data_IF_972060330933
#
_entry.id   IF_972060330933
#
_cell.length_a   1.000
_cell.length_b   1.000
_cell.length_c   1.000
_cell.angle_alpha   90.00
_cell.angle_beta   90.00
_cell.angle_gamma   90.00
#
_symmetry.space_group_name_H-M   'P 1'
#
loop_
_entity.id
_entity.type
_entity.pdbx_description
1 polymer ?
#
# COMPACT_ATOMS: atom_id res chain seq x y z
N UNK A 1 4.28 22.45 -8.68
CA UNK A 1 3.99 20.52 -9.59
C UNK A 1 5.70 19.45 -9.65
N UNK A 2 5.56 18.82 -8.93
CA UNK A 2 6.68 18.69 -9.30
C UNK A 2 7.29 17.93 -10.60
N UNK A 3 8.68 18.37 -10.64
CA UNK A 3 8.83 18.62 -12.10
C UNK A 3 9.14 17.00 -12.36
N UNK A 4 8.24 16.07 -13.76
CA UNK A 4 8.51 15.05 -14.51
C UNK A 4 9.09 14.81 -15.38
N UNK A 5 9.32 14.22 -15.91
CA UNK A 5 9.85 13.58 -17.82
C UNK A 5 9.02 13.62 -18.39
N UNK A 6 8.69 13.88 -19.35
CA UNK A 6 7.50 13.27 -19.71
C UNK A 6 7.39 11.99 -20.20
N UNK A 7 6.21 11.09 -20.00
CA UNK A 7 5.70 9.57 -20.20
C UNK A 7 5.97 9.33 -18.48
N UNK A 8 6.62 9.91 -17.81
CA UNK A 8 6.98 9.76 -16.00
C UNK A 8 5.41 9.75 -15.24
N UNK A 9 5.21 8.93 -14.69
CA UNK A 9 3.86 8.35 -13.68
C UNK A 9 4.81 8.60 -12.32
N UNK A 10 3.96 9.23 -11.67
CA UNK A 10 3.77 9.71 -10.13
C UNK A 10 2.86 7.97 -9.23
N UNK A 11 4.02 7.29 -7.88
CA UNK A 11 3.14 7.16 -7.18
C UNK A 11 3.58 7.16 -5.60
N UNK A 12 2.55 7.57 -5.54
CA UNK A 12 2.48 7.75 -3.82
C UNK A 12 1.69 6.97 -3.11
N UNK A 13 2.41 6.76 -1.94
CA UNK A 13 2.65 5.34 -0.95
C UNK A 13 2.50 6.14 0.46
N UNK A 14 2.08 5.64 1.38
CA UNK A 14 2.07 5.48 2.34
C UNK A 14 1.76 4.49 3.91
N UNK A 15 2.34 4.21 4.67
CA UNK A 15 2.25 3.53 5.89
C UNK A 15 2.61 3.67 7.11
N UNK A 16 1.84 3.33 8.35
CA UNK A 16 2.35 3.21 9.67
C UNK A 16 2.88 2.42 10.22
N UNK A 17 3.62 3.09 11.49
CA UNK A 17 4.89 1.98 12.17
C UNK A 17 4.73 1.99 13.97
N UNK A 18 4.80 1.33 14.80
CA UNK A 18 5.07 1.65 16.04
C UNK A 18 5.50 3.02 15.91
N UNK A 19 5.93 3.78 16.76
CA UNK A 19 6.95 5.17 16.26
C UNK A 19 7.91 4.61 16.93
N UNK A 20 8.54 3.44 17.47
CA UNK A 20 9.90 2.48 17.58
C UNK A 20 10.48 2.03 16.59
N UNK A 21 9.82 1.45 15.33
CA UNK A 21 9.85 0.85 14.30
C UNK A 21 10.59 2.42 13.11
N UNK A 22 9.85 3.56 13.18
CA UNK A 22 9.39 4.36 12.46
C UNK A 22 11.35 4.46 11.42
N UNK A 23 12.10 4.90 12.26
CA UNK A 23 13.40 4.96 12.15
C UNK A 23 13.86 3.84 11.36
N UNK A 24 13.94 2.49 11.31
CA UNK A 24 14.17 1.30 10.78
C UNK A 24 12.96 1.14 9.62
N UNK A 25 12.04 1.06 9.40
CA UNK A 25 11.60 1.21 8.22
C UNK A 25 11.64 2.38 7.00
N UNK A 26 12.24 3.62 7.31
CA UNK A 26 12.57 4.79 7.17
C UNK A 26 14.03 4.29 6.07
N UNK A 27 14.97 3.97 6.46
CA UNK A 27 15.94 3.63 6.31
C UNK A 27 16.11 2.49 5.61
N UNK A 28 15.08 1.26 5.91
CA UNK A 28 15.34 -0.12 4.60
C UNK A 28 14.62 0.66 3.69
N UNK A 29 13.66 1.15 3.68
CA UNK A 29 12.96 1.77 2.62
C UNK A 29 13.44 2.85 1.59
N UNK A 30 14.56 3.60 2.16
CA UNK A 30 15.46 4.45 1.84
C UNK A 30 16.86 3.62 0.87
N UNK A 31 17.39 2.59 1.22
CA UNK A 31 18.27 1.67 0.65
C UNK A 31 17.86 0.87 -0.60
N UNK A 32 16.59 0.28 -0.29
CA UNK A 32 15.85 -0.43 -0.90
C UNK A 32 15.00 0.92 -2.52
N UNK A 33 15.12 1.96 -2.47
CA UNK A 33 14.99 2.94 -3.22
C UNK A 33 16.04 3.37 -4.00
N UNK A 34 17.52 3.01 -3.08
CA UNK A 34 18.93 3.74 -3.71
C UNK A 34 19.10 2.59 -4.44
N UNK A 35 19.04 1.06 -4.14
CA UNK A 35 18.98 -0.20 -4.99
C UNK A 35 18.19 -0.24 -6.52
N UNK A 36 17.24 0.08 -6.29
CA UNK A 36 15.97 0.45 -7.25
C UNK A 36 16.76 0.77 -9.05
N UNK A 37 17.42 1.66 -8.40
CA UNK A 37 17.14 2.93 -9.78
C UNK A 37 16.55 4.02 -10.05
N UNK A 38 15.14 3.68 -8.80
CA UNK A 38 14.15 4.47 -9.09
C UNK A 38 14.33 5.81 -8.31
N UNK A 39 14.02 7.14 -9.13
CA UNK A 39 13.83 8.43 -8.37
C UNK A 39 12.42 8.51 -7.27
N UNK A 40 12.60 9.10 -6.43
CA UNK A 40 11.81 9.58 -5.36
C UNK A 40 12.04 10.19 -3.98
N UNK A 41 11.31 10.26 -3.17
CA UNK A 41 11.26 10.55 -1.89
C UNK A 41 10.45 10.28 -0.80
N UNK A 42 11.10 10.26 0.44
CA UNK A 42 9.79 9.83 1.72
C UNK A 42 10.06 11.39 2.44
N UNK A 43 8.75 11.54 2.61
CA UNK A 43 8.30 12.27 4.21
C UNK A 43 7.57 11.89 4.54
N UNK A 44 7.42 12.64 6.21
CA UNK A 44 6.77 11.67 6.74
C UNK A 44 5.98 12.70 8.27
N UNK A 45 4.83 12.25 8.54
CA UNK A 45 3.97 13.07 9.48
C UNK A 45 4.79 12.02 11.12
N UNK A 46 6.19 12.63 10.91
CA UNK A 46 7.19 11.71 12.45
C UNK A 46 6.67 11.98 13.63
N UNK A 47 5.34 12.33 14.00
CA UNK A 47 4.63 12.97 15.21
C UNK A 47 4.05 11.63 15.54
N UNK A 48 3.34 10.57 14.16
CA UNK A 48 2.44 9.74 14.11
C UNK A 48 2.77 8.36 13.87
N UNK A 49 4.16 7.99 13.50
CA UNK A 49 4.57 6.56 12.74
C UNK A 49 4.44 6.53 11.44
N UNK A 50 3.73 7.93 10.70
CA UNK A 50 3.36 7.78 9.15
C UNK A 50 4.36 8.11 8.63
N UNK A 51 4.80 7.62 7.48
CA UNK A 51 5.68 8.08 6.66
C UNK A 51 4.84 7.82 5.22
N UNK A 52 5.74 8.37 3.69
CA UNK A 52 5.38 8.64 2.44
C UNK A 52 6.18 7.77 1.53
N UNK A 53 5.99 7.39 0.75
CA UNK A 53 7.25 7.51 -0.71
C UNK A 53 6.32 8.23 -1.51
N UNK A 54 7.19 8.95 -2.50
CA UNK A 54 6.80 9.57 -3.83
C UNK A 54 7.93 9.00 -4.68
N UNK A 55 7.07 8.31 -5.78
CA UNK A 55 8.37 7.65 -6.95
C UNK A 55 7.86 7.68 -7.96
N UNK A 56 8.80 8.36 -8.62
CA UNK A 56 8.78 8.48 -10.36
C UNK A 56 9.06 7.50 -10.96
N UNK A 57 8.43 7.03 -12.06
CA UNK A 57 8.92 5.85 -12.76
C UNK A 57 8.26 5.74 -14.02
N UNK A 58 8.78 5.95 -15.30
CA UNK A 58 7.93 5.27 -16.27
C UNK A 58 7.16 3.44 -16.69
N UNK A 59 6.39 3.36 -17.93
CA UNK A 59 5.73 2.10 -18.26
C UNK A 59 7.23 1.07 -17.69
N UNK A 60 8.26 0.96 -18.47
CA UNK A 60 9.44 0.18 -18.35
C UNK A 60 9.65 -0.20 -17.01
N UNK A 61 9.42 0.87 -16.08
CA UNK A 61 9.82 0.65 -14.76
C UNK A 61 8.87 0.38 -13.39
N UNK A 62 7.55 0.22 -13.92
CA UNK A 62 6.40 0.18 -13.44
C UNK A 62 6.55 -1.09 -12.02
N UNK A 63 7.15 -2.43 -13.02
CA UNK A 63 6.73 -3.68 -12.25
C UNK A 63 8.21 -3.41 -11.00
N UNK A 64 9.21 -2.55 -11.16
CA UNK A 64 10.07 -2.55 -10.28
C UNK A 64 9.18 -1.38 -8.94
N UNK A 65 8.67 -0.39 -9.68
CA UNK A 65 8.06 0.22 -8.20
C UNK A 65 6.85 -0.18 -7.72
N UNK A 66 6.33 -1.46 -8.25
CA UNK A 66 4.93 -2.09 -7.78
C UNK A 66 5.98 -2.91 -7.02
N UNK A 67 7.06 -3.25 -6.89
CA UNK A 67 7.80 -4.43 -6.33
C UNK A 67 8.00 -3.51 -4.71
N UNK A 68 8.50 -2.64 -5.36
CA UNK A 68 9.39 -1.66 -4.08
C UNK A 68 7.94 -1.20 -3.46
N UNK A 69 7.53 -0.76 -3.95
CA UNK A 69 5.53 -0.88 -2.58
C UNK A 69 5.42 -1.37 -2.24
N UNK A 70 5.43 -2.84 -2.61
CA UNK A 70 4.83 -4.00 -2.15
C UNK A 70 5.40 -4.38 -0.94
N UNK A 71 7.07 -4.24 -1.31
CA UNK A 71 7.95 -4.88 -0.11
C UNK A 71 7.86 -3.55 1.20
N UNK A 72 7.88 -2.58 0.89
CA UNK A 72 7.64 -1.74 1.97
C UNK A 72 6.31 -1.53 2.67
N UNK A 73 5.05 -2.15 2.14
CA UNK A 73 3.82 -2.22 2.75
C UNK A 73 4.00 -3.65 3.59
N UNK A 74 4.60 -4.53 2.74
CA UNK A 74 4.57 -5.88 3.50
C UNK A 74 5.56 -5.51 5.02
N UNK A 75 6.92 -5.00 4.92
CA UNK A 75 7.57 -4.73 6.10
C UNK A 75 6.88 -3.87 7.24
N UNK A 76 5.86 -3.18 6.72
CA UNK A 76 4.90 -2.11 7.62
C UNK A 76 4.56 -3.69 8.54
N UNK A 77 3.51 -4.10 8.04
CA UNK A 77 2.80 -5.11 8.03
C UNK A 77 3.54 -6.20 9.29
N UNK A 78 4.65 -6.67 9.15
CA UNK A 78 5.48 -7.40 9.47
C UNK A 78 6.77 -6.62 10.77
N UNK A 79 6.16 -5.14 11.08
CA UNK A 79 6.33 -4.51 11.83
C UNK A 79 5.53 -4.10 12.81
N UNK A 80 4.26 -5.01 12.95
CA UNK A 80 3.10 -4.29 13.77
C UNK A 80 2.39 -3.18 12.87
N UNK A 81 2.70 -2.90 12.11
CA UNK A 81 2.06 -1.43 11.22
C UNK A 81 0.89 -1.83 10.79
N UNK A 82 0.52 -0.70 9.72
CA UNK A 82 -0.72 -0.52 8.81
C UNK A 82 -0.67 -0.38 7.62
N UNK A 83 -0.82 -0.99 6.34
CA UNK A 83 -1.18 -0.61 4.63
C UNK A 83 -1.13 0.66 4.14
N UNK A 84 -1.96 1.41 5.32
CA UNK A 84 -1.76 2.71 5.00
C UNK A 84 -2.28 3.57 6.28
N UNK A 85 -1.12 4.30 6.20
CA UNK A 85 -1.67 5.86 7.53
C UNK A 85 -2.51 6.71 7.60
N UNK A 86 -2.81 7.28 6.29
CA UNK A 86 -4.05 8.49 6.24
C UNK A 86 -4.88 8.00 4.78
N UNK A 87 -3.88 7.44 3.53
CA UNK A 87 -4.92 7.36 2.19
C UNK A 87 -5.60 6.62 1.97
N UNK A 88 -5.98 5.61 2.80
CA UNK A 88 -7.03 4.28 2.77
C UNK A 88 -6.95 3.21 1.76
N UNK A 89 -7.51 2.46 1.81
CA UNK A 89 -6.98 0.98 1.35
C UNK A 89 -7.29 1.58 -0.34
N UNK A 90 -8.42 1.68 -0.84
CA UNK A 90 -9.02 1.92 -2.07
C UNK A 90 -9.00 0.52 -3.19
N UNK A 91 -8.36 0.77 -4.06
CA UNK A 91 -8.69 -0.59 -4.87
C UNK A 91 -7.07 -1.06 -4.82
N UNK A 92 -6.06 -0.11 -4.30
CA UNK A 92 -4.81 -0.71 -4.84
C UNK A 92 -3.88 -1.49 -3.24
N UNK A 93 -5.02 -1.58 -2.29
CA UNK A 93 -4.23 -1.72 -1.14
C UNK A 93 -5.45 -2.66 -0.53
N UNK A 94 -5.82 -2.88 -1.12
CA UNK A 94 -7.42 -3.94 -0.32
C UNK A 94 -6.84 -5.28 -0.29
N UNK A 95 -5.81 -5.63 -1.35
CA UNK A 95 -5.68 -7.22 -1.08
C UNK A 95 -4.31 -7.86 -0.07
N UNK A 96 -4.28 -6.11 0.81
CA UNK A 96 -2.92 -6.11 1.80
C UNK A 96 -3.57 -6.60 3.08
N UNK A 97 -5.14 -6.27 3.20
CA UNK A 97 -5.55 -5.90 4.63
C UNK A 97 -6.16 -7.75 5.15
N UNK A 98 -6.23 -8.29 4.46
CA UNK A 98 -6.14 -9.77 5.16
C UNK A 98 -4.92 -10.13 5.56
N UNK A 99 -3.80 -9.47 5.29
CA UNK A 99 -2.00 -9.84 5.92
C UNK A 99 -2.39 -8.77 7.33
N UNK A 100 -2.92 -7.51 6.82
CA UNK A 100 -3.13 -6.45 8.50
C UNK A 100 -4.01 -7.43 9.50
N UNK A 101 -4.78 -7.26 9.26
CA UNK A 101 -6.36 -7.60 9.98
C UNK A 101 -6.54 -8.57 9.92
N UNK A 102 -6.22 -10.04 9.11
CA UNK A 102 -6.77 -11.50 9.05
C UNK A 102 -7.80 -11.49 8.50
N UNK A 103 -8.08 -12.67 7.72
CA UNK A 103 -9.28 -13.09 6.87
C UNK A 103 -10.67 -12.97 7.74
N UNK A 104 -10.97 -13.49 8.88
CA UNK A 104 -11.92 -13.39 9.50
C UNK A 104 -12.36 -11.59 9.66
N UNK A 105 -11.57 -10.82 10.17
CA UNK A 105 -11.61 -9.67 10.11
C UNK A 105 -12.17 -8.48 8.66
N UNK A 106 -11.65 -9.34 7.73
CA UNK A 106 -11.56 -8.78 6.11
C UNK A 106 -13.25 -9.60 6.11
N UNK A 107 -13.22 -10.57 6.20
CA UNK A 107 -14.50 -11.59 6.10
C UNK A 107 -16.44 -10.62 6.68
N UNK A 108 -15.59 -10.60 8.24
CA UNK A 108 -16.90 -9.16 8.89
C UNK A 108 -16.69 -8.17 7.75
N UNK A 109 -15.93 -7.13 7.37
CA UNK A 109 -16.14 -6.14 6.85
C UNK A 109 -17.04 -6.38 5.24
N UNK A 110 -16.74 -7.64 4.84
CA UNK A 110 -17.73 -7.46 3.60
C UNK A 110 -19.25 -8.19 3.93
N UNK A 111 -19.67 -8.63 5.09
CA UNK A 111 -20.67 -8.79 5.83
C UNK A 111 -21.64 -7.58 5.90
N UNK A 112 -20.36 -6.51 6.43
CA UNK A 112 -21.01 -5.29 6.89
C UNK A 112 -21.53 -4.67 5.16
N UNK A 113 -20.42 -4.41 4.45
CA UNK A 113 -20.59 -4.19 2.68
C UNK A 113 -22.07 -4.48 2.28
N UNK A 114 -22.31 -6.08 2.52
CA UNK A 114 -23.26 -6.71 1.78
C UNK A 114 -25.08 -6.85 2.34
N UNK A 115 -24.98 -6.18 4.09
CA UNK A 115 -26.05 -5.70 4.24
C UNK A 115 -26.59 -3.84 3.94
N UNK A 116 -25.46 -3.51 3.60
CA UNK A 116 -25.77 -1.68 3.35
C UNK A 116 -25.98 -1.92 1.88
N UNK A 117 -24.91 -2.14 1.20
CA UNK A 117 -25.21 -2.32 -0.26
C UNK A 117 -24.91 -3.68 -1.02
N UNK A 118 -26.46 -4.55 -1.06
CA UNK A 118 -26.55 -5.84 -1.63
C UNK A 118 -26.15 -6.27 -2.97
N UNK A 119 -26.53 -4.99 -3.87
CA UNK A 119 -26.28 -5.15 -5.12
C UNK A 119 -25.07 -5.00 -5.41
N UNK A 120 -24.30 -4.32 -4.53
CA UNK A 120 -22.81 -3.80 -5.02
C UNK A 120 -22.73 -3.28 -5.29
N UNK A 121 -23.89 -1.76 -5.69
CA UNK A 121 -23.61 -0.84 -6.34
C UNK A 121 -22.68 0.24 -6.37
N UNK A 122 -22.18 0.25 -4.83
CA UNK A 122 -21.70 1.40 -4.27
C UNK A 122 -19.77 1.28 -4.51
N UNK A 123 -19.44 1.71 -5.32
CA UNK A 123 -17.75 1.15 -5.20
C UNK A 123 -17.47 -0.19 -4.71
N UNK A 124 -18.07 -0.93 -6.15
CA UNK A 124 -17.82 -2.21 -6.09
C UNK A 124 -16.20 -2.58 -5.83
N UNK A 125 -16.33 -3.50 -4.96
CA UNK A 125 -14.31 -4.19 -5.04
C UNK A 125 -13.38 -3.04 -4.50
N UNK A 126 -14.17 -1.70 -3.99
CA UNK A 126 -13.05 -1.36 -3.21
C UNK A 126 -12.50 -0.98 -1.70
N UNK A 127 -11.58 -1.08 -1.19
CA UNK A 127 -11.42 -1.39 0.05
C UNK A 127 -11.39 -3.17 0.62
N UNK A 128 -12.46 -3.84 0.39
CA UNK A 128 -12.33 -5.18 0.04
C UNK A 128 -13.21 -5.74 -0.92
N UNK A 129 -12.72 -6.74 -1.73
CA UNK A 129 -12.95 -7.78 -2.57
C UNK A 129 -14.16 -8.38 -1.93
N UNK A 130 -15.30 -8.50 -2.74
CA UNK A 130 -16.43 -9.00 -2.24
C UNK A 130 -16.70 -10.55 -2.81
N UNK A 131 -15.83 -10.96 -3.27
CA UNK A 131 -15.44 -12.05 -3.61
C UNK A 131 -13.39 -12.77 -3.02
N UNK A 132 -13.20 -13.63 -2.74
CA UNK A 132 -12.08 -13.79 -2.34
C UNK A 132 -11.24 -14.40 -3.48
N UNK A 133 -10.20 -13.24 -3.84
CA UNK A 133 -9.29 -13.49 -4.85
C UNK A 133 -9.25 -14.93 -5.42
N UNK A 134 -9.06 -15.14 -6.74
CA UNK A 134 -7.80 -16.73 -6.93
C UNK A 134 -6.87 -16.85 -7.00
N UNK A 135 -6.08 -17.61 -7.02
CA UNK A 135 -4.70 -18.13 -7.25
C UNK A 135 -4.21 -17.52 -8.53
N UNK A 136 -2.89 -16.54 -8.01
CA UNK A 136 -2.42 -15.85 -9.55
C UNK A 136 -3.23 -14.47 -9.00
N UNK A 137 -4.38 -13.70 -8.70
CA UNK A 137 -4.94 -12.90 -9.04
C UNK A 137 -4.23 -11.66 -8.02
N UNK A 138 -3.39 -12.08 -6.80
CA UNK A 138 -3.14 -11.43 -6.40
C UNK A 138 -1.42 -11.29 -6.26
N UNK A 139 -0.85 -10.48 -5.82
CA UNK A 139 0.93 -10.70 -5.39
C UNK A 139 1.45 -11.64 -4.34
N UNK A 140 2.21 -12.48 -4.15
CA UNK A 140 2.24 -13.17 -3.23
C UNK A 140 3.03 -12.21 -2.43
N UNK A 141 3.17 -12.84 -0.61
CA UNK A 141 3.29 -12.10 0.05
C UNK A 141 4.62 -12.13 0.21
#
# INVERSE_FOLDING_TARGET
>A
MAAKRDGDHVWTGDVAVPMSRLPDIIEETKDAMGKSGLFGTIVGHVGDGNFHIILLYNDKERKRAETLVHNMVKRAVEMEGTVTGEHGVGLVKRDYLPHELGETTVDAMRQIKKAFDPLCLLNCDKVVRMQKPKAGEVAEW
#
